data_IF_394014890521
#
_entry.id   IF_394014890521
#
_cell.length_a   1.000
_cell.length_b   1.000
_cell.length_c   1.000
_cell.angle_alpha   90.00
_cell.angle_beta   90.00
_cell.angle_gamma   90.00
#
_symmetry.space_group_name_H-M   'P 1'
#
loop_
_entity.id
_entity.type
_entity.pdbx_description
1 polymer ?
#
# COMPACT_ATOMS: atom_id res chain seq x y z
N UNK A 1 10.21 29.22 13.68
CA UNK A 1 8.76 28.72 14.14
C UNK A 1 7.80 28.17 13.53
N UNK A 2 7.31 26.86 13.76
CA UNK A 2 6.69 25.59 12.98
C UNK A 2 5.26 26.34 12.61
N UNK A 3 4.61 26.58 12.03
CA UNK A 3 2.78 26.78 11.28
C UNK A 3 2.30 25.45 11.74
N UNK A 4 1.40 25.50 12.34
CA UNK A 4 0.03 24.78 12.16
C UNK A 4 -0.45 24.40 10.85
N UNK A 5 -1.19 23.38 10.33
CA UNK A 5 -1.31 22.79 8.76
C UNK A 5 -2.64 22.45 9.40
N UNK A 6 -3.39 22.69 8.76
CA UNK A 6 -5.06 21.70 8.59
C UNK A 6 -5.21 20.96 7.44
N UNK A 7 -5.06 19.24 7.80
CA UNK A 7 -5.60 18.15 6.61
C UNK A 7 -6.16 17.67 7.39
N UNK A 8 -6.95 16.83 6.03
CA UNK A 8 -7.91 14.97 6.52
C UNK A 8 -6.51 13.95 6.85
N UNK A 9 -7.10 13.71 7.74
CA UNK A 9 -6.00 12.42 8.56
C UNK A 9 -5.89 11.27 7.70
N UNK A 10 -7.14 10.39 6.82
CA UNK A 10 -6.90 9.98 5.55
C UNK A 10 -5.92 10.61 4.50
N UNK A 11 -6.07 11.21 4.29
CA UNK A 11 -5.37 12.01 2.91
C UNK A 11 -4.04 12.68 3.67
N UNK A 12 -3.67 12.87 4.93
CA UNK A 12 -2.10 13.11 5.10
C UNK A 12 -1.42 11.31 4.89
N UNK A 13 -2.12 10.27 5.84
CA UNK A 13 -1.86 9.06 6.07
C UNK A 13 -1.21 8.38 4.39
N UNK A 14 -2.12 8.91 3.42
CA UNK A 14 -2.40 8.14 1.98
C UNK A 14 -0.90 8.80 1.56
N UNK A 15 -1.06 10.02 1.21
CA UNK A 15 0.24 10.84 0.58
C UNK A 15 1.44 10.11 0.93
N UNK A 16 1.74 9.95 2.71
CA UNK A 16 2.77 9.83 3.68
C UNK A 16 3.44 8.34 2.98
N UNK A 17 2.23 7.67 3.27
CA UNK A 17 2.40 5.92 2.47
C UNK A 17 2.66 5.81 0.75
N UNK A 18 1.86 6.64 0.05
CA UNK A 18 2.23 6.26 -1.22
C UNK A 18 3.74 6.42 -1.47
N UNK A 19 3.87 8.31 -1.05
CA UNK A 19 5.21 8.78 -1.12
C UNK A 19 6.65 7.74 -0.47
N UNK A 20 6.53 7.23 0.70
CA UNK A 20 7.45 5.80 1.33
C UNK A 20 7.77 5.23 0.62
N UNK A 21 6.36 4.19 0.52
CA UNK A 21 6.69 3.31 -0.26
C UNK A 21 7.08 2.71 -1.75
N UNK A 22 6.34 3.87 -2.56
CA UNK A 22 7.04 3.99 -3.78
C UNK A 22 8.56 4.08 -3.75
N UNK A 23 8.93 5.03 -3.18
CA UNK A 23 10.57 5.52 -3.51
C UNK A 23 11.12 4.48 -3.01
N UNK A 24 11.04 3.83 -1.58
CA UNK A 24 11.23 2.34 -0.52
C UNK A 24 11.33 1.43 -2.08
N UNK A 25 10.19 1.06 -2.85
CA UNK A 25 10.10 0.07 -3.49
C UNK A 25 10.71 0.06 -5.18
N UNK A 26 10.90 1.39 -5.24
CA UNK A 26 11.52 1.86 -6.86
C UNK A 26 12.24 3.01 -6.64
N UNK A 27 12.80 3.58 -5.73
CA UNK A 27 13.66 4.70 -5.90
C UNK A 27 12.85 5.81 -6.14
N UNK A 28 14.21 6.59 -6.53
CA UNK A 28 14.02 8.13 -6.69
C UNK A 28 13.16 8.45 -8.33
N UNK A 29 13.73 7.27 -9.29
CA UNK A 29 13.17 7.38 -10.19
C UNK A 29 11.84 7.04 -10.73
N UNK A 30 10.94 6.69 -10.12
CA UNK A 30 9.81 6.28 -9.62
C UNK A 30 9.32 7.78 -9.64
N UNK A 31 9.56 8.72 -8.94
CA UNK A 31 9.45 10.04 -8.77
C UNK A 31 7.46 10.24 -8.59
N UNK A 32 7.46 9.24 -7.25
CA UNK A 32 6.20 9.24 -6.68
C UNK A 32 5.53 10.72 -6.31
N UNK A 33 6.10 11.48 -6.09
CA UNK A 33 5.26 12.85 -6.33
C UNK A 33 4.62 13.15 -7.68
N UNK A 34 4.91 12.56 -9.29
CA UNK A 34 4.38 12.84 -10.15
C UNK A 34 3.18 12.31 -10.32
N UNK A 35 3.09 10.49 -9.52
CA UNK A 35 1.96 9.52 -9.91
C UNK A 35 1.24 9.38 -8.33
N UNK A 36 1.50 10.23 -7.37
CA UNK A 36 0.10 9.95 -6.10
C UNK A 36 -1.08 10.42 -6.53
N UNK A 37 -1.58 11.32 -7.52
CA UNK A 37 -2.88 11.33 -7.71
C UNK A 37 -3.41 10.23 -8.14
N UNK A 38 -2.56 9.90 -9.25
CA UNK A 38 -2.89 8.54 -9.75
C UNK A 38 -3.36 7.40 -8.58
N UNK A 39 -2.51 7.39 -8.36
CA UNK A 39 -2.20 5.97 -6.77
C UNK A 39 -3.61 6.11 -6.35
N UNK A 40 -4.07 7.65 -6.05
CA UNK A 40 -5.53 7.78 -5.00
C UNK A 40 -6.67 7.42 -6.04
N UNK A 41 -6.40 8.23 -7.29
CA UNK A 41 -7.98 7.28 -7.84
C UNK A 41 -7.76 5.87 -8.32
N UNK A 42 -6.54 5.17 -8.12
CA UNK A 42 -6.21 3.89 -8.29
C UNK A 42 -7.57 3.27 -7.17
N UNK A 43 -6.63 3.54 -6.23
CA UNK A 43 -7.15 2.93 -5.18
C UNK A 43 -8.30 2.95 -4.56
N UNK A 44 -9.25 4.54 -4.63
CA UNK A 44 -10.67 4.68 -4.67
C UNK A 44 -11.80 4.22 -5.54
N UNK A 45 -11.19 3.46 -6.64
CA UNK A 45 -11.64 2.79 -7.66
C UNK A 45 -11.60 1.48 -8.36
N UNK A 46 -10.46 1.08 -7.94
CA UNK A 46 -9.87 -0.50 -7.52
C UNK A 46 -10.84 -1.60 -8.23
N UNK A 47 -11.76 -1.34 -6.83
CA UNK A 47 -12.94 -2.66 -6.69
C UNK A 47 -14.04 -2.65 -7.81
N UNK A 48 -13.59 -1.23 -9.06
CA UNK A 48 -14.32 -0.74 -9.92
C UNK A 48 -14.19 -1.69 -11.24
N UNK A 49 -12.52 -1.99 -10.62
CA UNK A 49 -12.10 -3.14 -11.68
C UNK A 49 -12.34 -4.77 -11.71
N UNK A 50 -12.60 -4.91 -10.48
CA UNK A 50 -13.05 -6.52 -9.87
C UNK A 50 -14.79 -6.56 -10.46
N UNK A 51 -15.87 -5.82 -10.71
CA UNK A 51 -16.83 -6.09 -11.01
C UNK A 51 -16.88 -5.74 -13.14
N UNK A 52 -17.84 -7.09 -13.58
CA UNK A 52 -18.02 -6.38 -14.90
C UNK A 52 -19.16 -5.67 -15.07
N UNK A 53 -18.96 -4.03 -14.87
CA UNK A 53 -19.49 -2.91 -14.79
C UNK A 53 -19.84 -3.24 -16.15
N UNK A 54 -20.92 -2.66 -17.18
CA UNK A 54 -20.99 -2.35 -18.53
C UNK A 54 -20.53 -1.02 -18.68
N UNK A 55 -20.65 0.34 -17.61
CA UNK A 55 -20.31 1.43 -17.73
C UNK A 55 -18.79 2.00 -17.96
N UNK A 56 -17.92 1.39 -19.24
CA UNK A 56 -17.07 1.41 -19.46
C UNK A 56 -16.45 3.11 -18.82
N UNK A 57 -17.32 3.74 -19.06
CA UNK A 57 -17.15 5.72 -18.76
C UNK A 57 -16.51 5.98 -16.74
N UNK A 58 -17.69 5.47 -16.62
CA UNK A 58 -16.72 5.40 -14.85
C UNK A 58 -15.78 5.37 -14.91
N UNK A 59 -14.87 3.92 -15.33
CA UNK A 59 -13.47 3.61 -15.63
C UNK A 59 -12.22 4.42 -16.06
N UNK A 60 -12.69 5.54 -16.94
CA UNK A 60 -12.09 6.30 -18.13
C UNK A 60 -10.90 6.67 -17.63
N UNK A 61 -11.41 7.46 -16.06
CA UNK A 61 -10.43 8.11 -15.24
C UNK A 61 -9.00 6.91 -14.71
N UNK A 62 -10.00 6.07 -14.16
CA UNK A 62 -9.31 4.92 -13.74
C UNK A 62 -8.01 4.42 -14.66
N UNK A 63 -8.93 3.94 -15.93
CA UNK A 63 -7.67 2.93 -16.81
C UNK A 63 -6.55 4.18 -16.84
N UNK A 64 -7.21 5.58 -17.67
CA UNK A 64 -6.00 6.20 -17.52
C UNK A 64 -4.43 6.62 -16.49
N UNK A 65 -5.65 6.50 -15.03
CA UNK A 65 -4.60 6.61 -14.13
C UNK A 65 -3.71 5.28 -13.89
N UNK A 66 -4.39 4.15 -14.06
CA UNK A 66 -3.71 2.78 -14.10
C UNK A 66 -2.75 2.79 -15.32
N UNK A 67 -2.80 3.35 -16.14
CA UNK A 67 -2.15 3.40 -17.41
C UNK A 67 -0.68 4.22 -17.02
N UNK A 68 -0.74 5.58 -16.68
CA UNK A 68 -0.08 6.63 -16.56
C UNK A 68 0.93 5.97 -15.77
N UNK A 69 0.45 5.52 -14.19
CA UNK A 69 1.11 4.65 -13.17
C UNK A 69 2.22 3.44 -14.12
N UNK A 70 1.69 2.50 -14.91
CA UNK A 70 2.44 1.33 -15.37
C UNK A 70 3.33 1.45 -16.26
N UNK A 71 3.13 2.84 -17.01
CA UNK A 71 4.28 3.73 -17.86
C UNK A 71 5.19 4.18 -17.00
N UNK A 72 5.08 4.80 -15.87
CA UNK A 72 6.05 5.30 -14.94
C UNK A 72 6.62 4.21 -14.35
N UNK A 73 6.08 2.93 -13.56
CA UNK A 73 6.95 1.90 -13.23
C UNK A 73 7.55 0.99 -14.53
N UNK A 74 7.60 1.24 -15.75
CA UNK A 74 8.26 0.28 -16.38
C UNK A 74 9.75 1.14 -16.99
N UNK A 75 9.41 2.44 -16.61
CA UNK A 75 10.56 2.99 -17.11
C UNK A 75 11.49 3.31 -16.20
N UNK A 76 11.21 2.58 -14.99
CA UNK A 76 12.30 2.36 -13.97
C UNK A 76 13.03 1.86 -13.72
N UNK A 77 14.44 1.96 -13.65
CA UNK A 77 15.63 1.32 -13.69
C UNK A 77 15.57 0.17 -12.50
N UNK A 78 15.94 -0.91 -12.68
CA UNK A 78 16.10 -2.06 -11.82
C UNK A 78 16.99 -1.73 -10.76
N UNK A 79 18.31 -0.61 -11.10
CA UNK A 79 19.19 -0.23 -10.38
C UNK A 79 18.83 0.19 -9.10
N UNK A 80 17.56 1.29 -9.39
CA UNK A 80 16.91 2.30 -8.50
C UNK A 80 16.01 1.61 -7.67
N UNK A 81 15.91 0.33 -8.05
CA UNK A 81 14.87 -0.59 -7.06
C UNK A 81 15.40 -1.30 -6.07
N UNK A 82 14.89 -1.48 -4.83
CA UNK A 82 15.31 -2.26 -3.88
C UNK A 82 15.51 -3.82 -4.04
N UNK A 83 17.03 -4.35 -4.01
CA UNK A 83 17.25 -5.47 -4.19
C UNK A 83 16.22 -6.49 -3.78
N UNK A 84 16.10 -6.74 -2.41
CA UNK A 84 14.91 -8.04 -2.21
C UNK A 84 13.37 -8.02 -2.65
N UNK A 85 13.05 -6.59 -3.60
CA UNK A 85 12.14 -6.15 -4.27
C UNK A 85 12.58 -6.71 -5.55
N UNK A 86 13.58 -6.03 -5.95
CA UNK A 86 13.79 -7.09 -7.77
C UNK A 86 13.90 -8.15 -7.67
N UNK A 87 14.64 -9.18 -6.61
CA UNK A 87 14.44 -10.54 -7.04
C UNK A 87 13.59 -11.35 -7.24
N UNK A 88 12.42 -9.91 -6.48
CA UNK A 88 10.83 -11.38 -5.93
C UNK A 88 10.34 -10.96 -7.84
N UNK A 89 10.51 -9.42 -8.29
CA UNK A 89 9.81 -9.32 -9.17
C UNK A 89 10.45 -9.77 -10.51
N UNK A 90 11.60 -10.05 -10.49
CA UNK A 90 12.40 -11.40 -11.74
C UNK A 90 11.80 -12.35 -11.34
N UNK A 91 11.71 -12.96 -10.41
CA UNK A 91 10.92 -14.71 -10.29
C UNK A 91 9.70 -14.34 -10.74
N UNK A 92 8.84 -13.20 -10.12
CA UNK A 92 7.63 -12.93 -11.60
C UNK A 92 7.53 -12.73 -12.54
N UNK A 93 8.54 -11.94 -12.81
CA UNK A 93 8.44 -11.44 -14.22
C UNK A 93 9.32 -12.36 -15.39
N UNK A 94 10.08 -13.75 -14.82
CA UNK A 94 9.72 -15.24 -15.73
C UNK A 94 8.53 -15.47 -16.91
N UNK A 95 8.24 -15.07 -17.73
CA UNK A 95 7.09 -15.88 -18.89
C UNK A 95 6.52 -14.48 -18.61
N UNK A 96 6.41 -13.30 -18.48
CA UNK A 96 5.73 -12.33 -18.61
C UNK A 96 5.93 -11.25 -19.65
N UNK A 97 5.34 -11.27 -20.72
CA UNK A 97 5.62 -9.94 -21.60
C UNK A 97 5.95 -8.74 -21.34
N UNK A 98 6.32 -8.03 -21.86
CA UNK A 98 7.50 -6.74 -21.56
C UNK A 98 6.59 -5.85 -21.37
N UNK A 99 5.24 -6.07 -22.20
CA UNK A 99 4.39 -4.64 -22.36
C UNK A 99 3.23 -4.77 -20.53
N UNK A 100 3.80 -6.51 -19.89
CA UNK A 100 2.96 -6.63 -18.69
C UNK A 100 3.88 -6.01 -17.23
N UNK A 101 5.07 -5.57 -17.84
CA UNK A 101 5.60 -5.38 -16.36
C UNK A 101 5.00 -4.25 -16.07
N UNK A 102 4.92 -3.19 -16.76
CA UNK A 102 4.78 -2.05 -16.08
C UNK A 102 2.82 -2.41 -15.16
N UNK A 103 2.38 -3.23 -15.86
CA UNK A 103 1.02 -3.16 -14.85
C UNK A 103 1.28 -4.82 -13.91
N UNK A 104 1.99 -4.91 -13.64
CA UNK A 104 2.74 -6.29 -12.71
C UNK A 104 2.93 -5.19 -11.03
N UNK A 105 4.36 -3.99 -11.76
CA UNK A 105 4.76 -3.26 -11.08
C UNK A 105 3.81 -2.55 -9.96
N UNK A 106 2.75 -2.21 -11.02
CA UNK A 106 1.58 -1.28 -10.37
C UNK A 106 0.58 -2.33 -9.71
N UNK A 107 0.24 -3.71 -9.61
CA UNK A 107 -0.35 -4.33 -8.66
C UNK A 107 0.34 -4.51 -7.65
N UNK A 108 2.05 -5.21 -7.73
CA UNK A 108 2.93 -5.04 -6.92
C UNK A 108 2.77 -4.20 -6.00
N UNK A 109 2.66 -2.23 -6.58
CA UNK A 109 3.03 -1.08 -5.78
C UNK A 109 1.23 -1.60 -4.74
N UNK A 110 0.15 -1.60 -5.67
CA UNK A 110 -0.95 -1.39 -4.38
C UNK A 110 -1.11 -2.35 -3.72
N UNK A 111 -0.98 -3.67 -3.90
CA UNK A 111 -0.64 -4.36 -2.72
C UNK A 111 0.40 -3.88 -1.68
N UNK A 112 1.25 -3.41 -1.57
CA UNK A 112 1.96 -2.51 -0.68
C UNK A 112 1.20 -1.46 0.22
N UNK A 113 0.46 -1.00 -0.60
CA UNK A 113 -0.23 0.22 0.45
C UNK A 113 -1.64 0.27 0.59
N UNK A 114 -2.18 -0.70 0.01
CA UNK A 114 -3.99 -0.46 -0.45
C UNK A 114 -4.12 -0.96 0.96
N UNK A 115 -3.75 -1.63 1.88
CA UNK A 115 -4.12 -2.36 3.40
C UNK A 115 -3.34 -1.07 3.93
N UNK A 116 -1.85 -1.12 4.15
CA UNK A 116 -1.31 0.30 5.19
C UNK A 116 -2.17 1.24 5.33
N UNK A 117 -2.14 2.02 4.33
CA UNK A 117 -3.07 3.16 4.46
C UNK A 117 -4.18 3.12 5.46
N UNK A 118 -5.20 2.40 5.15
CA UNK A 118 -6.22 2.73 5.89
C UNK A 118 -5.92 1.29 7.53
N UNK A 119 -4.81 0.80 7.41
CA UNK A 119 -4.45 0.25 8.92
C UNK A 119 -3.61 1.19 9.93
N UNK A 120 -2.69 2.35 9.55
CA UNK A 120 -2.25 3.57 10.08
C UNK A 120 -3.09 4.58 10.15
N UNK A 121 -4.14 4.58 9.36
CA UNK A 121 -5.26 5.85 9.44
C UNK A 121 -6.14 5.30 10.74
N UNK A 122 -6.92 3.81 10.64
CA UNK A 122 -7.55 3.40 11.85
C UNK A 122 -6.33 3.36 13.01
N UNK A 123 -5.45 2.76 13.31
CA UNK A 123 -4.48 3.36 14.23
C UNK A 123 -4.13 4.66 14.91
N UNK A 124 -4.17 5.85 13.78
CA UNK A 124 -4.01 6.85 14.54
C UNK A 124 -5.10 7.58 14.95
N UNK A 125 -6.47 7.51 14.20
CA UNK A 125 -7.83 7.35 15.07
C UNK A 125 -8.11 6.95 15.88
N UNK A 126 -7.76 5.92 16.14
CA UNK A 126 -8.15 5.29 17.81
C UNK A 126 -7.25 5.73 18.35
N UNK A 127 -5.90 6.16 18.38
CA UNK A 127 -5.39 6.82 19.52
C UNK A 127 -5.92 8.42 19.71
N UNK A 128 -6.41 9.08 18.47
CA UNK A 128 -6.57 10.11 19.09
C UNK A 128 -8.42 10.11 20.18
N UNK A 129 -8.84 8.61 20.03
CA UNK A 129 -9.58 8.87 21.10
C UNK A 129 -9.43 8.12 22.69
N UNK A 130 -8.23 7.99 22.48
CA UNK A 130 -7.90 7.24 23.78
C UNK A 130 -6.52 7.50 24.12
N UNK A 131 -6.38 8.76 25.01
CA UNK A 131 -5.33 9.17 25.12
C UNK A 131 -4.34 8.70 26.25
N UNK A 132 -5.11 7.40 26.99
CA UNK A 132 -4.13 6.95 28.04
C UNK A 132 -3.48 5.97 27.38
N UNK A 133 -3.58 5.87 26.04
CA UNK A 133 -3.04 4.78 25.16
C UNK A 133 -1.88 5.80 24.71
N UNK A 134 -2.09 6.37 23.93
CA UNK A 134 -0.87 7.22 23.53
C UNK A 134 -0.07 7.35 24.76
N UNK A 135 -0.35 8.14 25.87
CA UNK A 135 0.49 7.98 26.88
C UNK A 135 1.50 6.72 27.53
N UNK A 136 1.43 5.58 27.28
CA UNK A 136 1.96 4.09 27.55
C UNK A 136 2.48 4.20 26.32
N UNK A 137 2.25 4.47 24.85
CA UNK A 137 3.25 4.24 23.70
C UNK A 137 4.11 5.21 23.62
N UNK A 138 4.24 6.46 24.54
CA UNK A 138 4.91 7.54 24.04
C UNK A 138 6.12 6.85 25.35
N UNK A 139 5.57 6.07 26.77
CA UNK A 139 6.81 5.79 27.21
C UNK A 139 7.22 4.81 26.96
N UNK A 140 6.93 3.74 26.01
CA UNK A 140 7.86 3.10 25.54
C UNK A 140 8.88 3.20 24.58
N UNK A 141 8.03 4.13 23.74
CA UNK A 141 9.02 5.12 22.95
C UNK A 141 10.68 5.78 23.62
N UNK A 142 9.92 6.42 24.92
CA UNK A 142 11.13 7.35 25.44
C UNK A 142 11.98 5.93 26.69
N UNK A 143 11.01 4.62 26.73
CA UNK A 143 12.05 3.85 27.45
C UNK A 143 13.07 2.88 26.30
N UNK A 144 13.19 3.78 24.93
CA UNK A 144 13.82 2.90 24.23
C UNK A 144 14.99 3.77 24.61
N UNK A 145 16.17 2.44 24.74
CA UNK A 145 17.75 3.32 24.92
C UNK A 145 18.18 3.85 23.17
N UNK A 146 19.07 4.82 23.51
CA UNK A 146 19.65 5.30 22.33
C UNK A 146 20.73 4.25 21.25
N UNK A 147 21.30 3.51 22.21
CA UNK A 147 21.66 2.12 21.86
C UNK A 147 21.01 1.49 21.38
N UNK A 148 19.78 1.03 21.55
CA UNK A 148 19.35 0.20 20.92
C UNK A 148 18.93 0.18 19.38
N UNK A 149 19.49 -0.89 18.71
CA UNK A 149 19.12 -0.82 16.88
C UNK A 149 17.88 -0.74 16.19
N UNK A 150 18.17 0.12 15.28
CA UNK A 150 16.85 0.40 14.65
C UNK A 150 15.96 -1.02 14.53
N UNK A 151 16.14 -1.94 14.01
CA UNK A 151 16.06 -3.41 14.34
C UNK A 151 15.12 -3.76 15.50
N UNK A 152 16.03 -3.74 16.50
CA UNK A 152 15.82 -3.93 18.06
C UNK A 152 14.14 -3.23 18.32
N UNK A 153 14.21 -1.97 18.21
CA UNK A 153 13.42 -1.15 18.24
C UNK A 153 11.66 -1.66 17.55
N UNK A 154 11.67 -1.48 16.68
CA UNK A 154 10.71 -2.13 15.89
C UNK A 154 9.84 -3.39 16.37
N UNK A 155 10.69 -4.27 17.09
CA UNK A 155 10.08 -5.46 17.84
C UNK A 155 10.01 -5.43 19.01
N UNK A 156 10.69 -4.24 19.71
CA UNK A 156 10.61 -4.13 21.18
C UNK A 156 9.27 -2.75 21.75
N UNK A 157 8.02 -3.10 20.66
CA UNK A 157 6.97 -2.36 20.92
C UNK A 157 6.09 -2.84 20.88
N UNK A 158 5.32 -3.40 22.50
CA UNK A 158 4.31 -4.46 22.24
C UNK A 158 3.00 -3.44 22.74
N UNK A 159 2.91 -2.53 23.05
CA UNK A 159 1.68 -1.19 23.53
C UNK A 159 1.15 -1.06 21.93
N UNK A 160 2.18 -0.54 20.93
CA UNK A 160 1.90 -0.07 19.41
C UNK A 160 1.72 -1.45 18.96
N UNK A 161 2.08 -2.41 18.97
CA UNK A 161 1.70 -3.73 18.16
C UNK A 161 0.25 -4.00 18.95
N UNK A 162 -0.13 -4.02 19.93
CA UNK A 162 -1.42 -4.33 20.97
C UNK A 162 -2.09 -3.36 20.30
N UNK A 163 -1.95 -1.95 20.13
CA UNK A 163 -2.92 -0.99 19.29
C UNK A 163 -3.28 -1.68 17.85
N UNK A 164 -2.23 -1.88 16.82
CA UNK A 164 -2.15 -2.28 15.67
C UNK A 164 -3.03 -3.69 14.99
N UNK A 165 -3.00 -4.63 16.22
CA UNK A 165 -3.64 -5.28 16.21
C UNK A 165 -5.46 -5.27 16.91
N UNK A 166 -5.48 -4.24 17.52
CA UNK A 166 -6.67 -4.80 18.15
C UNK A 166 -7.35 -3.70 16.63
N UNK A 167 -6.74 -2.34 16.39
CA UNK A 167 -7.33 -1.76 15.19
C UNK A 167 -7.82 -2.42 13.82
N UNK A 168 -7.26 -3.57 13.58
CA UNK A 168 -6.95 -4.47 12.53
C UNK A 168 -8.29 -5.12 12.74
N UNK A 169 -8.41 -5.87 14.11
CA UNK A 169 -9.20 -6.91 14.43
C UNK A 169 -11.02 -6.00 14.33
N UNK A 170 -10.74 -4.27 14.82
CA UNK A 170 -12.02 -4.12 14.52
C UNK A 170 -12.49 -3.35 13.24
N UNK A 171 -11.52 -3.79 12.13
CA UNK A 171 -11.74 -2.57 10.30
C UNK A 171 -11.25 -3.56 9.92
N UNK A 172 -10.64 -5.11 9.87
CA UNK A 172 -10.00 -6.20 8.74
C UNK A 172 -11.18 -6.70 8.25
N UNK A 173 -11.03 -6.77 6.96
CA UNK A 173 -12.68 -7.33 6.34
C UNK A 173 -12.22 -8.36 4.84
N UNK A 174 -11.18 -8.98 4.98
CA UNK A 174 -10.67 -9.73 4.20
C UNK A 174 -11.34 -11.09 3.90
N UNK A 175 -11.43 -11.38 2.62
CA UNK A 175 -12.44 -12.53 1.97
C UNK A 175 -11.32 -13.53 1.74
N UNK A 176 -11.36 -15.03 2.70
CA UNK A 176 -10.97 -16.08 2.26
C UNK A 176 -11.51 -16.84 1.13
N UNK A 177 -10.78 -16.45 -0.26
CA UNK A 177 -11.43 -17.88 -1.23
C UNK A 177 -10.66 -19.20 -1.25
N UNK A 178 -11.34 -19.88 -1.66
CA UNK A 178 -10.43 -20.58 -2.19
C UNK A 178 -11.57 -22.16 -2.91
N UNK A 179 -10.82 -22.30 -3.86
CA UNK A 179 -10.98 -23.08 -5.61
C UNK A 179 -11.49 -24.33 -5.04
N UNK A 180 -12.63 -25.38 -5.37
CA UNK A 180 -12.30 -26.73 -5.07
C UNK A 180 -11.29 -27.41 -6.58
N UNK A 181 -10.37 -27.88 -5.97
CA UNK A 181 -9.70 -28.93 -6.86
C UNK A 181 -10.02 -29.46 -8.09
N UNK A 182 -11.29 -29.80 -7.96
CA UNK A 182 -11.84 -30.96 -8.79
C UNK A 182 -13.23 -30.43 -9.66
N UNK A 183 -13.24 -29.09 -9.85
CA UNK A 183 -14.27 -28.87 -10.81
C UNK A 183 -13.68 -27.75 -12.06
N UNK A 184 -13.62 -28.25 -12.86
CA UNK A 184 -13.69 -27.39 -14.23
C UNK A 184 -14.91 -26.81 -14.03
N UNK A 185 -14.64 -25.51 -14.48
CA UNK A 185 -15.77 -24.16 -14.67
C UNK A 185 -16.60 -24.98 -15.79
N UNK A 186 -17.92 -25.27 -15.42
CA UNK A 186 -18.78 -25.21 -16.78
C UNK A 186 -18.87 -23.75 -17.78
N UNK A 187 -18.03 -23.66 -18.96
CA UNK A 187 -18.40 -22.76 -19.72
C UNK A 187 -17.59 -21.67 -19.81
N UNK A 188 -16.50 -21.82 -20.55
CA UNK A 188 -15.52 -21.25 -21.12
C UNK A 188 -15.41 -21.71 -22.20
N UNK A 189 -16.34 -21.92 -23.18
CA UNK A 189 -16.74 -21.56 -24.54
C UNK A 189 -16.60 -20.75 -25.31
N UNK A 190 -15.55 -19.72 -25.38
CA UNK A 190 -15.41 -18.63 -27.06
C UNK A 190 -13.93 -18.84 -27.52
#
# INVERSE_FOLDING_TARGET
MFEWTETGLYGLCSTLVYESITTTFYGEGADARSIVNELKILDTDVHLLAYPSPCRWFKLNLIRSKNKIAKRLSSVDVNDMEHIFVSRLNDLANGIPKEDIGPMKTATLWASYGNVIPSIFWTYFYLRYYPKVVHRILREIENTSSETKEDDLIYSMPQLDSVIEETMHLTENALVVTLPHNKRPPGLLL
#
